data_IF_050568645418
#
_entry.id   IF_050568645418
#
_cell.length_a   1.000
_cell.length_b   1.000
_cell.length_c   1.000
_cell.angle_alpha   90.00
_cell.angle_beta   90.00
_cell.angle_gamma   90.00
#
_symmetry.space_group_name_H-M   'P 1'
#
loop_
_entity.id
_entity.type
_entity.pdbx_description
1 polymer ?
#
# COMPACT_ATOMS: atom_id res chain seq x y z
N UNK A 1 -2.37 19.14 -16.25
CA UNK A 1 -1.11 18.99 -15.50
C UNK A 1 -0.56 17.87 -15.59
N UNK A 2 0.20 17.46 -16.23
CA UNK A 2 0.53 16.31 -16.45
C UNK A 2 1.46 14.96 -15.58
N UNK A 3 1.01 14.08 -15.69
CA UNK A 3 2.14 12.60 -15.53
C UNK A 3 3.45 13.28 -15.54
N UNK A 4 3.78 14.39 -16.69
CA UNK A 4 5.55 14.32 -17.05
C UNK A 4 6.34 14.78 -15.65
N UNK A 5 5.88 15.91 -14.99
CA UNK A 5 6.50 15.99 -13.54
C UNK A 5 6.93 14.94 -12.28
N UNK A 6 6.12 14.10 -12.26
CA UNK A 6 6.72 12.85 -11.60
C UNK A 6 7.46 11.95 -12.11
N UNK A 7 7.18 11.62 -13.43
CA UNK A 7 8.96 10.78 -14.24
C UNK A 7 9.66 11.58 -14.27
N UNK A 8 9.96 12.84 -13.81
CA UNK A 8 11.17 13.19 -14.31
C UNK A 8 11.84 13.36 -13.02
N UNK A 9 11.39 13.77 -11.69
CA UNK A 9 11.84 13.71 -10.81
C UNK A 9 11.96 11.80 -10.14
N UNK A 10 11.19 11.52 -10.50
CA UNK A 10 11.89 10.01 -10.21
C UNK A 10 12.96 9.13 -11.18
N UNK A 11 13.12 9.66 -12.42
CA UNK A 11 14.38 9.61 -13.73
C UNK A 11 15.83 10.39 -12.57
N UNK A 12 15.35 11.32 -12.44
CA UNK A 12 16.93 12.33 -11.66
C UNK A 12 17.50 11.34 -10.32
N UNK A 13 16.42 11.13 -8.96
CA UNK A 13 16.44 10.89 -8.08
C UNK A 13 16.84 9.53 -8.11
N UNK A 14 17.04 8.30 -9.43
CA UNK A 14 17.08 7.03 -9.68
C UNK A 14 18.84 7.16 -9.98
N UNK A 15 19.11 8.41 -10.86
CA UNK A 15 20.35 8.48 -11.46
C UNK A 15 21.03 8.55 -10.31
N UNK A 16 20.88 9.79 -9.44
CA UNK A 16 21.42 10.39 -8.36
C UNK A 16 21.79 8.92 -7.02
N UNK A 17 20.93 7.97 -6.98
CA UNK A 17 21.37 6.65 -6.26
C UNK A 17 21.80 5.63 -7.13
N UNK A 18 22.13 5.70 -8.17
CA UNK A 18 22.79 4.47 -8.86
C UNK A 18 24.42 4.57 -8.90
N UNK A 19 24.96 5.23 -7.74
CA UNK A 19 26.66 5.69 -7.55
C UNK A 19 27.26 4.86 -6.56
N UNK A 20 26.24 3.84 -5.61
CA UNK A 20 26.42 3.85 -4.11
C UNK A 20 25.68 1.61 -4.20
N UNK A 21 26.22 1.09 -3.23
CA UNK A 21 25.80 0.04 -3.01
C UNK A 21 24.54 -0.19 -3.23
N UNK A 22 23.69 -0.76 -4.01
CA UNK A 22 22.63 -1.48 -4.75
C UNK A 22 21.12 -1.69 -4.07
N UNK A 23 21.89 -2.30 -2.86
CA UNK A 23 20.62 -3.06 -2.27
C UNK A 23 19.60 -2.86 -1.81
N UNK A 24 18.33 -3.24 -1.78
CA UNK A 24 17.22 -3.41 -1.47
C UNK A 24 16.56 -4.41 -0.83
N UNK A 25 16.06 -4.06 0.03
CA UNK A 25 15.60 -5.30 1.16
C UNK A 25 13.77 -5.22 1.08
N UNK A 26 13.19 -6.61 0.52
CA UNK A 26 11.55 -6.11 0.70
C UNK A 26 11.14 -7.55 1.34
N UNK A 27 10.72 -6.94 2.47
CA UNK A 27 10.12 -7.41 3.70
C UNK A 27 8.64 -7.92 4.06
N UNK A 28 7.98 -7.58 3.23
CA UNK A 28 6.44 -8.65 2.74
C UNK A 28 5.88 -8.79 1.62
N UNK A 29 4.98 -9.78 1.64
CA UNK A 29 5.28 -10.39 0.18
C UNK A 29 4.45 -9.36 -0.58
N UNK A 30 5.13 -9.34 -2.11
CA UNK A 30 4.72 -8.47 -3.41
C UNK A 30 4.35 -9.34 -4.46
N UNK A 31 4.17 -9.07 -5.09
CA UNK A 31 3.94 -9.46 -6.94
C UNK A 31 5.22 -9.94 -7.59
N UNK A 32 5.91 -10.91 -7.68
CA UNK A 32 6.91 -11.28 -8.54
C UNK A 32 7.48 -10.18 -9.42
N UNK A 33 6.75 -9.34 -10.48
CA UNK A 33 7.00 -8.18 -10.64
C UNK A 33 8.61 -7.14 -10.70
N UNK A 34 8.31 -7.30 -8.43
CA UNK A 34 9.47 -6.37 -8.26
C UNK A 34 10.56 -6.52 -8.48
N UNK A 35 10.51 -7.78 -8.72
CA UNK A 35 12.31 -8.46 -8.89
C UNK A 35 12.83 -7.81 -10.05
N UNK A 36 11.84 -7.88 -11.10
CA UNK A 36 12.55 -7.43 -13.01
C UNK A 36 12.42 -5.92 -12.71
N UNK A 37 11.31 -5.14 -11.74
CA UNK A 37 11.33 -3.72 -12.23
C UNK A 37 12.49 -3.30 -11.83
N UNK A 38 13.53 -3.89 -10.33
CA UNK A 38 14.34 -3.19 -9.36
C UNK A 38 15.92 -3.48 -10.11
N UNK A 39 15.89 -4.96 -10.85
CA UNK A 39 16.75 -5.13 -12.27
C UNK A 39 17.03 -4.39 -12.78
N UNK A 40 16.15 -4.01 -13.38
CA UNK A 40 16.00 -3.07 -14.98
C UNK A 40 16.48 -1.73 -14.27
N UNK A 41 16.22 -1.13 -13.70
CA UNK A 41 16.73 0.07 -12.77
C UNK A 41 18.22 -0.22 -11.71
N UNK A 42 18.74 -1.25 -11.95
CA UNK A 42 20.25 -1.30 -11.53
C UNK A 42 20.26 -1.88 -9.84
N UNK A 43 18.93 -2.40 -9.20
CA UNK A 43 19.24 -2.68 -7.83
C UNK A 43 19.19 -4.02 -7.88
N UNK A 44 20.19 -4.33 -6.59
CA UNK A 44 19.95 -5.72 -6.15
C UNK A 44 18.87 -5.82 -5.33
N UNK A 45 17.93 -6.62 -5.70
CA UNK A 45 16.86 -6.97 -4.57
C UNK A 45 16.85 -8.26 -3.87
N UNK A 46 16.71 -8.06 -2.17
CA UNK A 46 16.78 -9.47 -1.34
C UNK A 46 15.24 -9.21 -0.76
N UNK A 47 14.59 -10.62 -1.58
CA UNK A 47 13.11 -10.58 -1.23
C UNK A 47 13.10 -11.51 0.26
N UNK A 48 12.77 -11.22 1.41
CA UNK A 48 12.28 -11.91 2.41
C UNK A 48 10.68 -11.67 2.97
N UNK A 49 10.13 -12.10 2.65
CA UNK A 49 8.43 -11.63 3.19
C UNK A 49 8.41 -12.35 4.45
N UNK A 50 9.24 -13.66 4.80
CA UNK A 50 8.97 -14.08 5.92
C UNK A 50 10.35 -13.95 6.99
N UNK A 51 10.94 -12.40 6.99
CA UNK A 51 11.99 -12.31 7.87
C UNK A 51 11.55 -11.87 9.36
N UNK A 52 11.93 -11.96 10.61
CA UNK A 52 11.78 -11.40 11.40
C UNK A 52 12.23 -10.01 12.15
N UNK A 53 11.34 -9.56 12.32
CA UNK A 53 11.55 -8.17 12.82
C UNK A 53 13.17 -8.04 13.37
N UNK A 54 13.78 -8.95 14.25
CA UNK A 54 15.02 -9.02 14.56
C UNK A 54 16.07 -9.01 13.83
N UNK A 55 15.74 -10.18 12.78
CA UNK A 55 17.05 -10.70 11.53
C UNK A 55 16.63 -9.28 10.50
N UNK A 56 15.43 -8.31 10.67
CA UNK A 56 15.62 -7.46 9.61
C UNK A 56 16.31 -6.19 9.86
N UNK A 57 16.39 -5.90 11.29
CA UNK A 57 17.52 -5.21 12.10
C UNK A 57 18.38 -5.45 12.23
N UNK A 58 18.41 -6.56 12.21
CA UNK A 58 20.49 -6.75 11.82
C UNK A 58 21.55 -6.79 10.55
N UNK A 59 19.98 -7.01 9.69
CA UNK A 59 20.85 -7.05 8.24
C UNK A 59 20.36 -5.54 7.71
N UNK A 60 19.35 -4.75 7.87
CA UNK A 60 19.39 -3.54 7.07
C UNK A 60 20.06 -2.34 7.02
N UNK A 61 21.02 -2.36 7.94
CA UNK A 61 22.27 -1.07 7.65
C UNK A 61 23.10 -1.42 6.62
N UNK A 62 23.33 -2.74 5.98
CA UNK A 62 23.79 -2.59 4.36
C UNK A 62 22.53 -2.58 3.18
N UNK A 63 21.71 -1.86 3.13
CA UNK A 63 20.47 -1.41 2.57
C UNK A 63 20.35 -0.18 2.23
N UNK A 64 20.33 0.36 1.17
CA UNK A 64 19.70 1.56 1.08
C UNK A 64 17.90 1.90 0.66
N UNK A 65 17.80 1.01 0.04
CA UNK A 65 16.45 1.07 0.16
C UNK A 65 15.41 -0.32 1.20
N UNK A 66 14.36 0.17 1.41
CA UNK A 66 13.76 -0.74 2.42
C UNK A 66 12.08 -0.52 1.88
N UNK A 67 11.68 -1.82 1.07
CA UNK A 67 10.34 -1.76 0.69
C UNK A 67 9.46 -2.62 1.31
N UNK A 68 8.10 -2.22 1.84
CA UNK A 68 6.91 -2.50 2.89
C UNK A 68 5.82 -2.84 2.30
N UNK A 69 4.78 -3.21 2.97
CA UNK A 69 3.50 -2.99 2.70
C UNK A 69 2.87 -2.68 4.02
N UNK A 70 2.04 -3.33 4.86
CA UNK A 70 1.32 -2.82 5.86
C UNK A 70 2.22 -3.46 7.26
N UNK A 71 2.20 -4.72 6.96
CA UNK A 71 2.82 -5.89 7.85
C UNK A 71 4.25 -5.24 9.06
N UNK A 72 4.89 -4.31 7.95
CA UNK A 72 5.94 -4.20 8.66
C UNK A 72 5.81 -2.67 9.08
N UNK A 73 6.35 -2.41 10.40
CA UNK A 73 6.22 -1.00 11.13
C UNK A 73 7.81 -0.49 11.26
N UNK A 74 7.92 0.95 10.48
CA UNK A 74 8.86 1.74 10.81
C UNK A 74 9.06 2.28 11.83
N UNK A 75 9.21 2.51 12.53
CA UNK A 75 9.44 2.87 13.85
C UNK A 75 11.05 3.49 14.37
N UNK A 76 11.10 4.09 15.62
CA UNK A 76 12.36 4.99 15.67
C UNK A 76 13.40 4.38 15.68
N UNK A 77 13.01 2.83 16.63
CA UNK A 77 13.91 1.95 16.52
C UNK A 77 14.66 1.20 15.45
N UNK A 78 13.71 0.85 14.30
CA UNK A 78 14.44 0.64 12.76
C UNK A 78 15.02 1.49 12.26
N UNK A 79 14.74 2.65 11.97
CA UNK A 79 15.50 3.53 11.22
C UNK A 79 16.63 4.23 12.04
N UNK A 80 16.60 4.52 13.09
CA UNK A 80 18.21 4.60 14.03
C UNK A 80 19.68 3.36 13.59
N UNK A 81 18.81 2.04 13.23
CA UNK A 81 19.48 0.95 12.64
C UNK A 81 20.11 0.97 11.40
N UNK A 82 19.25 2.07 10.45
CA UNK A 82 19.28 1.49 9.23
C UNK A 82 20.26 2.80 8.59
N UNK A 83 21.11 2.53 8.94
CA UNK A 83 22.80 3.51 8.34
C UNK A 83 23.01 3.84 6.95
N UNK A 84 22.84 2.95 6.43
CA UNK A 84 23.27 3.38 4.92
C UNK A 84 21.27 3.52 4.47
N UNK A 85 20.37 3.47 4.75
CA UNK A 85 19.14 3.57 4.25
C UNK A 85 18.48 5.04 3.34
N UNK A 86 18.19 5.16 2.25
CA UNK A 86 18.13 6.37 2.32
C UNK A 86 16.13 6.78 1.19
N UNK A 87 15.89 5.17 1.26
CA UNK A 87 14.01 5.37 0.95
C UNK A 87 13.93 4.27 1.20
N UNK A 88 12.56 4.26 1.65
CA UNK A 88 11.75 3.29 1.62
C UNK A 88 10.53 3.41 0.83
N UNK A 89 9.74 2.48 0.23
CA UNK A 89 9.14 2.52 -0.97
C UNK A 89 7.58 1.74 0.24
N UNK A 90 6.88 2.51 0.05
CA UNK A 90 5.63 1.76 0.76
C UNK A 90 4.38 1.21 -0.05
N UNK A 91 4.70 -0.10 -0.35
CA UNK A 91 2.94 -0.78 -1.45
C UNK A 91 1.81 -0.13 -1.20
N UNK A 92 1.31 0.69 -1.07
CA UNK A 92 -0.37 1.22 -0.85
C UNK A 92 -0.10 2.83 -0.38
N UNK A 93 -1.06 2.80 -0.02
CA UNK A 93 -1.40 4.37 0.26
C UNK A 93 -1.05 4.79 1.56
N UNK A 94 -1.83 4.63 2.62
CA UNK A 94 -1.50 4.97 3.99
C UNK A 94 0.22 4.96 4.74
N UNK A 95 0.44 5.65 5.01
CA UNK A 95 1.78 5.71 5.96
C UNK A 95 1.63 5.78 7.29
N UNK A 96 0.67 4.92 7.85
CA UNK A 96 0.12 5.30 9.67
C UNK A 96 1.46 4.52 10.31
N UNK A 97 1.84 3.36 9.38
CA UNK A 97 2.73 2.35 10.16
C UNK A 97 4.40 3.23 9.85
N UNK A 98 4.64 3.86 9.78
CA UNK A 98 5.72 4.94 9.44
C UNK A 98 6.09 6.12 10.69
N UNK A 99 7.29 6.12 11.04
CA UNK A 99 8.03 7.50 11.31
C UNK A 99 7.74 8.47 10.54
N UNK A 100 7.27 9.31 10.34
CA UNK A 100 7.64 9.89 8.51
C UNK A 100 8.18 10.89 9.24
N UNK A 101 7.78 12.20 10.68
CA UNK A 101 8.69 12.99 11.39
C UNK A 101 10.26 12.31 11.34
N UNK A 102 10.60 11.26 11.51
CA UNK A 102 11.89 10.78 11.86
C UNK A 102 12.66 10.60 10.32
N UNK A 103 12.10 10.25 9.42
CA UNK A 103 12.48 9.54 7.78
C UNK A 103 12.98 11.28 7.49
N UNK A 104 12.09 12.40 7.81
CA UNK A 104 12.58 13.65 7.21
C UNK A 104 13.87 14.18 7.76
N UNK A 105 13.47 14.10 9.35
CA UNK A 105 14.70 14.22 9.81
C UNK A 105 16.13 14.03 9.53
N UNK A 106 15.75 12.47 9.07
CA UNK A 106 17.03 11.70 8.64
C UNK A 106 16.99 11.77 7.35
N UNK A 107 16.57 12.75 6.82
CA UNK A 107 16.54 13.24 5.28
C UNK A 107 16.64 11.64 4.35
N UNK A 108 15.89 10.72 4.98
CA UNK A 108 15.53 9.15 4.08
C UNK A 108 13.90 9.72 3.31
N UNK A 109 13.67 8.95 2.04
CA UNK A 109 12.84 9.65 1.23
C UNK A 109 12.12 8.53 1.49
N UNK A 110 10.32 8.87 2.09
CA UNK A 110 8.96 8.52 1.61
C UNK A 110 8.77 8.00 0.28
N UNK A 111 8.55 6.81 -0.32
CA UNK A 111 7.57 6.96 -1.38
C UNK A 111 6.17 5.77 -1.04
N UNK A 112 5.23 6.25 -1.35
CA UNK A 112 3.83 5.71 -1.46
C UNK A 112 3.44 5.87 -2.93
N UNK A 113 2.00 4.63 -2.80
CA UNK A 113 1.41 4.75 -4.06
C UNK A 113 -0.05 4.82 -3.69
N UNK A 114 -0.60 6.13 -3.30
CA UNK A 114 -2.11 6.79 -2.91
C UNK A 114 -2.92 6.09 -4.43
N UNK A 115 -2.49 6.08 -5.51
CA UNK A 115 -3.74 5.79 -6.38
C UNK A 115 -4.02 4.15 -6.78
N UNK A 116 -2.84 3.23 -6.44
CA UNK A 116 -2.36 1.99 -6.71
C UNK A 116 -3.90 1.07 -6.17
N UNK A 117 -4.62 1.35 -5.04
CA UNK A 117 -5.66 0.65 -4.90
C UNK A 117 -7.00 1.59 -4.85
N UNK A 118 -6.78 2.62 -5.09
CA UNK A 118 -7.84 3.85 -4.98
C UNK A 118 -9.50 3.06 -5.59
N UNK A 119 -9.24 2.96 -7.29
CA UNK A 119 -10.42 2.28 -7.94
C UNK A 119 -10.89 1.08 -7.10
N UNK A 120 -10.04 -0.36 -6.32
CA UNK A 120 -10.52 -1.63 -6.01
C UNK A 120 -11.34 -1.07 -4.68
N UNK A 121 -10.83 0.24 -4.00
CA UNK A 121 -11.57 0.60 -2.68
C UNK A 121 -12.99 1.33 -2.99
N UNK A 122 -13.05 1.93 -4.22
CA UNK A 122 -14.45 2.54 -4.62
C UNK A 122 -15.06 1.76 -4.87
N UNK A 123 -15.12 0.66 -5.69
CA UNK A 123 -15.55 -0.67 -6.15
C UNK A 123 -16.20 -1.46 -4.80
N UNK A 124 -15.27 -1.78 -3.88
CA UNK A 124 -15.92 -2.47 -2.97
C UNK A 124 -16.91 -1.51 -2.45
N UNK A 125 -16.49 0.06 -1.76
CA UNK A 125 -17.69 0.81 -1.48
C UNK A 125 -19.07 1.06 -1.81
N UNK A 126 -18.81 0.66 -2.96
CA UNK A 126 -20.55 0.49 -3.76
C UNK A 126 -20.91 -0.80 -3.83
N UNK A 127 -20.20 -2.05 -4.33
CA UNK A 127 -20.29 -3.10 -3.86
C UNK A 127 -21.09 -3.68 -2.54
N UNK A 128 -20.35 -2.86 -1.10
CA UNK A 128 -20.90 -3.15 0.13
C UNK A 128 -22.33 -2.07 0.63
N UNK A 129 -22.54 -0.85 -0.10
CA UNK A 129 -23.52 0.13 -0.34
C UNK A 129 -24.68 -0.83 -0.65
N UNK A 130 -24.44 -1.37 -1.85
CA UNK A 130 -25.55 -2.01 -3.15
C UNK A 130 -25.82 -3.81 -1.92
N UNK A 131 -24.89 -4.53 -1.51
CA UNK A 131 -25.14 -5.20 -0.67
C UNK A 131 -25.79 -4.80 0.42
N UNK A 132 -26.04 -4.06 1.11
CA UNK A 132 -26.34 -3.36 2.56
C UNK A 132 -28.24 -3.41 2.27
N UNK A 133 -28.27 -2.03 0.92
CA UNK A 133 -29.12 -1.64 -0.04
C UNK A 133 -30.31 -2.83 -0.12
N UNK A 134 -30.00 -4.16 -0.87
CA UNK A 134 -30.41 -5.40 -1.28
C UNK A 134 -30.58 -5.97 -0.14
N UNK A 135 -29.71 -6.57 0.67
CA UNK A 135 -29.64 -7.07 2.03
C UNK A 135 -29.21 -8.72 1.55
N UNK A 136 -28.45 -8.50 0.54
CA UNK A 136 -27.59 -9.44 0.08
C UNK A 136 -27.52 -10.71 1.00
N UNK A 137 -26.67 -10.31 1.81
CA UNK A 137 -25.89 -10.97 2.97
C UNK A 137 -26.69 -11.71 3.69
N UNK A 138 -28.19 -11.34 4.07
CA UNK A 138 -29.14 -12.05 4.12
C UNK A 138 -30.23 -13.28 4.09
N UNK A 139 -29.80 -12.57 2.62
CA UNK A 139 -30.60 -13.60 1.45
C UNK A 139 -30.14 -14.70 0.74
N UNK A 140 -28.50 -14.36 1.28
CA UNK A 140 -27.79 -15.70 0.98
C UNK A 140 -27.60 -16.51 2.02
N UNK A 141 -27.48 -16.01 3.49
CA UNK A 141 -27.95 -16.74 4.17
C UNK A 141 -28.96 -17.76 4.56
N UNK A 142 -29.96 -16.96 4.48
CA UNK A 142 -31.45 -17.69 4.42
C UNK A 142 -31.58 -19.01 3.65
N UNK A 143 -31.17 -18.65 1.76
CA UNK A 143 -31.33 -19.21 1.35
C UNK A 143 -30.39 -20.59 1.22
N UNK A 144 -28.74 -20.42 1.63
CA UNK A 144 -28.11 -22.00 2.14
C UNK A 144 -28.45 -22.72 3.07
N UNK A 145 -29.57 -22.01 3.99
CA UNK A 145 -30.27 -22.67 5.02
C UNK A 145 -31.80 -23.42 4.35
N UNK A 146 -31.91 -23.79 3.25
CA UNK A 146 -33.26 -23.68 2.59
C UNK A 146 -34.64 -22.95 3.06
N UNK A 147 -34.47 -21.78 3.22
CA UNK A 147 -35.08 -20.21 3.73
C UNK A 147 -35.62 -19.69 2.38
N UNK A 148 -36.71 -19.34 2.20
CA UNK A 148 -37.38 -18.55 1.45
C UNK A 148 -38.16 -17.35 1.64
N UNK A 149 -37.76 -15.85 2.18
CA UNK A 149 -38.55 -15.31 2.69
C UNK A 149 -38.33 -13.97 1.46
N UNK A 150 -38.91 -13.64 0.65
CA UNK A 150 -39.04 -13.02 -0.35
C UNK A 150 -39.29 -11.37 0.20
N UNK A 151 -40.42 -11.44 1.03
CA UNK A 151 -40.78 -10.25 1.31
C UNK A 151 -40.43 -9.77 2.32
N UNK A 152 -39.31 -10.34 3.14
CA UNK A 152 -38.47 -9.67 4.63
C UNK A 152 -37.40 -9.44 3.79
N UNK A 153 -36.82 -9.92 2.59
CA UNK A 153 -35.99 -9.54 1.50
C UNK A 153 -35.93 -8.36 0.80
N UNK A 154 -37.04 -8.03 0.86
CA UNK A 154 -37.03 -6.54 0.01
C UNK A 154 -36.62 -5.63 0.06
N UNK A 155 -35.68 -5.10 -0.36
CA UNK A 155 -34.15 -4.13 -0.48
C UNK A 155 -34.91 -2.68 -0.95
N UNK A 156 -33.68 -1.88 -1.28
CA UNK A 156 -34.21 -0.81 -1.84
C UNK A 156 -33.46 -0.01 -2.37
N UNK A 157 -34.04 0.35 -3.66
CA UNK A 157 -32.84 0.77 -4.84
C UNK A 157 -32.15 1.91 -4.67
N UNK A 158 -31.04 2.18 -4.84
CA UNK A 158 -30.35 3.20 -4.97
C UNK A 158 -30.23 4.73 -5.58
N UNK A 159 -31.18 4.04 -6.54
CA UNK A 159 -31.75 5.34 -7.51
C UNK A 159 -32.40 6.36 -6.63
N UNK A 160 -32.13 7.66 -7.20
CA UNK A 160 -32.70 8.71 -6.49
C UNK A 160 -32.53 8.85 -4.54
N UNK A 161 -31.30 8.06 -4.68
CA UNK A 161 -31.11 8.63 -2.92
C UNK A 161 -29.13 9.35 -3.20
N UNK A 162 -29.40 9.38 -1.92
CA UNK A 162 -28.13 10.66 -1.99
C UNK A 162 -27.17 9.88 -0.47
N UNK A 163 -25.97 9.71 -1.55
CA UNK A 163 -24.51 9.02 -0.76
C UNK A 163 -24.04 10.24 -0.39
N UNK A 164 -23.43 10.46 0.99
CA UNK A 164 -22.44 11.56 1.57
C UNK A 164 -21.23 10.27 2.16
N UNK A 165 -19.91 11.44 0.94
CA UNK A 165 -18.88 10.73 1.35
C UNK A 165 -17.68 11.64 2.40
N UNK A 166 -17.22 11.15 3.53
CA UNK A 166 -16.38 11.69 4.38
C UNK A 166 -15.02 11.78 4.36
N UNK A 167 -14.41 12.61 3.75
CA UNK A 167 -12.91 12.49 2.79
C UNK A 167 -12.88 12.21 1.47
N UNK A 168 -12.52 13.71 0.88
CA UNK A 168 -11.92 14.02 -0.29
C UNK A 168 -10.75 14.07 -0.40
N UNK A 169 -10.48 12.62 -0.32
CA UNK A 169 -8.99 12.25 -0.51
C UNK A 169 -8.29 11.13 -2.05
N UNK A 170 -7.12 10.76 -2.15
CA UNK A 170 -7.40 9.67 -3.15
C UNK A 170 -8.29 8.62 -3.18
N UNK A 171 -8.67 8.34 -2.06
CA UNK A 171 -10.13 7.17 -1.90
C UNK A 171 -11.43 7.74 -1.75
N UNK A 172 -11.71 9.07 -1.98
CA UNK A 172 -12.81 9.38 -2.12
C UNK A 172 -13.10 10.01 -3.11
N UNK A 173 -11.85 10.40 -3.65
CA UNK A 173 -12.74 11.53 -5.33
C UNK A 173 -12.99 10.02 -5.81
#
# INVERSE_FOLDING_TARGET
>A
FGAHGLFFHCRLFVQFIMALDQKILVVDQMHDSIHEVFRRIGFECSYRPEITRKEMIQILPDYVGLIIRSKTAVDHELILKAKKLRFIGRAGAGVDNIDVDLLAKKTITLLNAPEGNRDAVGEHGVGMLLMLLNKLRLADKEVRSYQWDRESNRGHELKNKVVGIFGFGFMGS
#
